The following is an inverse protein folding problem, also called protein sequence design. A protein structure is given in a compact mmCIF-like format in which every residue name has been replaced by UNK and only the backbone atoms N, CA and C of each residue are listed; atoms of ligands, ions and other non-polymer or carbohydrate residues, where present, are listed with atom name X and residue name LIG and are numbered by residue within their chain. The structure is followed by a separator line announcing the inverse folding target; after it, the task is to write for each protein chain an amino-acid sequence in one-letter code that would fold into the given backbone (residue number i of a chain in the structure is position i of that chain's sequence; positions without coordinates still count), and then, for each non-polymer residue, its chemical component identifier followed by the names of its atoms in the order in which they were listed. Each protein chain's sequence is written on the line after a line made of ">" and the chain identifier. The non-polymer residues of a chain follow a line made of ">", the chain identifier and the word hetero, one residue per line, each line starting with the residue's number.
data_IF_072669807368
#
_entry.id   IF_072669807368
#
_cell.length_a   1.000
_cell.length_b   1.000
_cell.length_c   1.000
_cell.angle_alpha   90.00
_cell.angle_beta   90.00
_cell.angle_gamma   90.00
#
_symmetry.space_group_name_H-M   'P 1'
#
loop_
_entity.id
_entity.type
_entity.pdbx_description
1 polymer ?
#
# COMPACT_ATOMS: atom_id res chain seq x y z
N UNK A 1 16.86 15.57 -8.49
CA UNK A 1 15.68 15.06 -7.91
C UNK A 1 15.10 14.04 -8.39
N UNK A 2 15.58 12.81 -7.86
CA UNK A 2 14.80 11.39 -8.57
C UNK A 2 13.76 11.18 -7.33
N UNK A 3 12.82 11.16 -8.03
CA UNK A 3 11.31 10.75 -7.37
C UNK A 3 10.57 9.54 -7.77
N UNK A 4 11.28 8.46 -7.85
CA UNK A 4 11.06 7.22 -7.80
C UNK A 4 10.42 6.73 -6.76
N UNK A 5 8.99 7.10 -6.93
CA UNK A 5 8.19 6.69 -5.94
C UNK A 5 7.83 5.01 -5.74
N UNK A 6 9.00 4.22 -5.54
CA UNK A 6 8.85 2.98 -5.26
C UNK A 6 7.68 2.93 -4.25
N UNK A 7 6.59 2.76 -3.86
CA UNK A 7 5.24 2.28 -3.43
C UNK A 7 4.24 1.78 -4.31
N UNK A 8 2.98 1.46 -2.71
CA UNK A 8 1.80 0.72 -3.80
C UNK A 8 1.03 1.74 -3.73
N UNK A 9 0.60 2.55 -4.90
CA UNK A 9 -0.57 3.52 -5.19
C UNK A 9 -1.94 1.92 -4.66
N UNK A 10 -2.99 2.57 -3.59
CA UNK A 10 -3.81 1.91 -2.95
C UNK A 10 -4.75 3.09 -3.21
N UNK A 11 -6.26 2.31 -4.02
CA UNK A 11 -7.47 3.37 -3.81
C UNK A 11 -8.36 3.10 -2.75
N UNK A 12 -9.89 3.68 -2.46
CA UNK A 12 -10.34 3.56 -1.48
C UNK A 12 -11.06 1.85 -1.45
N UNK A 13 -11.17 0.94 -0.56
CA UNK A 13 -11.70 0.12 -1.17
C UNK A 13 -10.33 -1.36 -0.72
N UNK A 14 -9.34 -0.87 -1.31
CA UNK A 14 -8.51 -1.96 -1.39
C UNK A 14 -8.15 -2.28 -0.02
N UNK A 15 -7.94 -4.02 -0.54
CA UNK A 15 -7.15 -4.66 1.07
C UNK A 15 -5.38 -4.79 0.28
N UNK A 16 -4.97 -4.03 1.56
CA UNK A 16 -3.27 -4.41 1.76
C UNK A 16 -2.96 -5.28 2.53
N UNK A 17 -2.14 -6.49 2.70
CA UNK A 17 -1.51 -6.93 3.18
C UNK A 17 0.46 -6.95 3.02
N UNK A 18 0.65 -6.60 4.79
CA UNK A 18 2.06 -6.64 4.32
C UNK A 18 3.15 -8.11 4.58
N UNK A 19 3.66 -8.57 3.66
CA UNK A 19 4.24 -10.13 3.94
C UNK A 19 5.74 -9.94 4.73
N UNK A 20 6.22 -9.28 5.59
CA UNK A 20 6.76 -9.10 6.47
C UNK A 20 6.48 -9.58 8.00
N UNK A 21 5.70 -8.61 8.08
CA UNK A 21 4.70 -8.38 9.44
C UNK A 21 3.52 -9.17 9.50
N UNK A 22 3.16 -9.75 8.48
CA UNK A 22 1.47 -10.20 8.20
C UNK A 22 0.18 -9.23 8.49
N UNK A 23 0.69 -8.25 8.73
CA UNK A 23 -0.56 -7.22 8.98
C UNK A 23 -1.70 -6.80 7.66
N UNK A 24 -2.73 -6.86 7.71
CA UNK A 24 -4.05 -6.44 6.81
C UNK A 24 -4.78 -5.23 7.27
N UNK A 25 -5.38 -4.22 6.36
CA UNK A 25 -5.62 -3.03 6.23
C UNK A 25 -6.52 -2.88 5.46
N UNK A 26 -7.63 -2.23 5.21
CA UNK A 26 -8.22 -1.59 4.19
C UNK A 26 -8.48 -0.17 4.34
N UNK A 27 -7.94 0.23 2.65
CA UNK A 27 -8.17 1.77 2.61
C UNK A 27 -9.55 2.28 2.46
N UNK A 28 -10.10 3.21 3.57
CA UNK A 28 -10.91 3.64 4.10
C UNK A 28 -10.64 5.07 3.16
N UNK A 29 -10.07 5.41 2.90
CA UNK A 29 -9.75 6.94 2.33
C UNK A 29 -7.99 6.88 1.52
N UNK A 30 -8.16 6.73 -0.07
CA UNK A 30 -6.78 6.91 -0.58
C UNK A 30 -6.57 8.33 -0.67
N UNK A 31 -5.07 8.34 -0.57
CA UNK A 31 -3.81 9.01 -0.64
C UNK A 31 -3.55 9.73 -1.89
N UNK A 32 -2.43 10.24 -2.25
CA UNK A 32 -1.57 10.19 -3.62
C UNK A 32 -0.24 10.25 -3.19
N UNK A 33 0.05 9.44 -2.03
CA UNK A 33 1.26 9.13 -1.32
C UNK A 33 1.52 7.10 -1.46
N UNK A 34 2.71 6.94 -2.01
CA UNK A 34 2.63 5.32 -2.21
C UNK A 34 2.82 4.64 -0.96
N UNK A 35 2.29 3.76 -0.60
CA UNK A 35 1.93 2.98 0.84
C UNK A 35 3.07 2.09 0.82
N UNK A 36 4.11 2.03 2.05
CA UNK A 36 4.81 0.50 2.38
C UNK A 36 4.71 0.81 3.54
N UNK A 37 5.20 -0.49 4.25
CA UNK A 37 4.80 -1.21 5.50
C UNK A 37 6.26 -1.95 5.58
N UNK A 38 7.16 -2.07 7.01
CA UNK A 38 8.55 -2.65 7.19
C UNK A 38 9.73 -2.28 5.81
N UNK A 39 9.30 -0.93 5.47
CA UNK A 39 10.23 -0.59 4.21
C UNK A 39 10.32 -0.85 3.08
N UNK A 40 8.95 -1.55 2.90
CA UNK A 40 8.48 -2.53 1.78
C UNK A 40 7.77 -1.94 1.22
N UNK A 41 6.99 -1.81 -0.04
CA UNK A 41 5.40 -1.77 -0.54
C UNK A 41 4.78 -2.68 0.00
N UNK A 42 3.63 -2.52 0.07
CA UNK A 42 2.59 -3.50 0.63
C UNK A 42 1.95 -3.70 -0.49
N UNK A 43 1.61 -5.20 -0.86
CA UNK A 43 0.85 -5.63 -1.52
C UNK A 43 -0.46 -5.30 -1.38
N UNK A 44 -1.16 -5.29 -2.73
CA UNK A 44 -2.90 -5.52 -2.77
C UNK A 44 -3.37 -6.02 -2.96
N UNK A 45 -3.87 -7.31 -2.02
CA UNK A 45 -4.70 -8.56 -1.81
C UNK A 45 -6.09 -8.44 -2.51
N UNK A 46 -6.79 -6.94 -2.54
CA UNK A 46 -8.19 -7.09 -3.16
C UNK A 46 -8.66 -5.61 -3.47
N UNK A 47 -8.95 -5.26 -4.33
CA UNK A 47 -9.72 -3.73 -4.73
C UNK A 47 -9.14 -4.29 -6.62
N UNK A 48 -10.00 -3.14 -6.93
CA UNK A 48 -9.97 -2.36 -8.82
C UNK A 48 -9.41 -1.44 -8.67
#
# INVERSE_FOLDING_TARGET
>A
MSSDSEGTKAGNGNRLRCNVCGSEAIVTKAGGSALSCCAQPVEITFGA
#
